data_IF_753947496480
#
_entry.id   IF_753947496480
#
_cell.length_a   1.000
_cell.length_b   1.000
_cell.length_c   1.000
_cell.angle_alpha   90.00
_cell.angle_beta   90.00
_cell.angle_gamma   90.00
#
_symmetry.space_group_name_H-M   'P 1'
#
loop_
_entity.id
_entity.type
_entity.pdbx_description
1 polymer ?
#
# COMPACT_ATOMS: atom_id res chain seq x y z
N UNK A 1 -27.05 15.64 19.24
CA UNK A 1 -26.49 14.09 19.02
C UNK A 1 -24.74 14.26 18.53
N UNK A 2 -23.90 13.57 18.72
CA UNK A 2 -22.48 13.50 18.96
C UNK A 2 -22.33 12.52 17.52
N UNK A 3 -21.93 13.21 16.20
CA UNK A 3 -21.57 12.87 14.84
C UNK A 3 -19.77 12.28 15.36
N UNK A 4 -19.54 12.84 16.49
CA UNK A 4 -17.92 12.06 16.05
C UNK A 4 -17.78 11.41 17.06
N UNK A 5 -17.00 10.28 16.54
CA UNK A 5 -17.21 9.35 17.28
C UNK A 5 -15.51 8.65 18.00
N UNK A 6 -14.91 9.64 17.55
CA UNK A 6 -13.32 9.08 17.38
C UNK A 6 -12.53 10.59 17.00
N UNK A 7 -11.11 10.78 17.57
CA UNK A 7 -10.70 11.70 16.96
C UNK A 7 -9.42 10.96 16.33
N UNK A 8 -9.07 11.58 15.00
CA UNK A 8 -8.23 10.92 13.96
C UNK A 8 -7.24 11.78 13.53
N UNK A 9 -6.01 11.84 12.84
CA UNK A 9 -4.89 12.64 12.27
C UNK A 9 -4.81 12.61 11.44
N UNK A 10 -4.72 13.30 10.57
CA UNK A 10 -4.05 13.56 9.07
C UNK A 10 -2.71 14.15 8.91
N UNK A 11 -1.91 13.51 8.25
CA UNK A 11 -0.63 13.87 7.24
C UNK A 11 0.23 15.13 8.13
N UNK A 12 -0.94 16.15 7.92
CA UNK A 12 -0.83 18.16 8.13
C UNK A 12 -1.06 18.14 9.21
N UNK A 13 -1.47 17.19 10.33
CA UNK A 13 -1.34 17.62 11.70
C UNK A 13 -0.30 17.12 12.77
N UNK A 14 0.80 16.07 12.25
CA UNK A 14 1.82 15.65 12.91
C UNK A 14 2.63 15.44 11.91
N UNK A 15 4.15 15.48 12.61
CA UNK A 15 5.41 15.32 12.05
C UNK A 15 6.39 14.03 12.82
N UNK A 16 6.96 13.44 12.23
CA UNK A 16 7.80 12.47 12.67
C UNK A 16 8.78 13.12 14.12
N UNK A 17 8.79 12.26 14.83
CA UNK A 17 9.82 12.57 16.05
C UNK A 17 11.20 11.91 15.12
N UNK A 18 12.36 13.13 15.58
CA UNK A 18 13.16 12.44 14.79
C UNK A 18 14.20 11.35 15.87
N UNK A 19 14.65 10.10 15.24
CA UNK A 19 15.10 9.24 16.20
C UNK A 19 16.68 8.99 15.81
N UNK A 20 17.59 8.09 16.26
CA UNK A 20 18.76 8.03 16.25
C UNK A 20 19.06 6.73 15.33
N UNK A 21 19.72 6.78 14.33
CA UNK A 21 19.76 6.05 13.00
C UNK A 21 20.98 5.63 12.98
N UNK A 22 21.68 4.89 13.29
CA UNK A 22 23.03 3.93 12.98
C UNK A 22 23.60 3.53 11.21
N UNK A 23 22.80 3.53 10.53
CA UNK A 23 22.87 3.18 9.24
C UNK A 23 22.52 4.10 8.26
N UNK A 24 23.54 3.91 6.73
CA UNK A 24 23.57 4.73 5.67
C UNK A 24 22.31 4.58 5.11
N UNK A 25 21.48 5.81 4.20
CA UNK A 25 20.09 5.48 3.61
C UNK A 25 20.31 4.55 2.68
N UNK A 26 21.74 4.72 1.94
CA UNK A 26 21.77 3.54 1.14
C UNK A 26 21.93 1.96 1.46
N UNK A 27 21.95 1.78 2.92
CA UNK A 27 21.80 0.44 3.75
C UNK A 27 20.26 0.22 4.00
N UNK A 28 19.94 0.84 4.05
CA UNK A 28 18.03 1.03 4.38
C UNK A 28 17.17 0.00 3.67
N UNK A 29 17.00 -1.00 4.59
CA UNK A 29 15.54 -1.31 3.93
C UNK A 29 13.91 -1.50 4.10
N UNK A 30 13.34 -1.50 3.03
CA UNK A 30 12.11 -0.66 3.07
C UNK A 30 10.91 -2.07 3.31
N UNK A 31 11.83 -3.58 3.26
CA UNK A 31 11.21 -4.32 3.19
C UNK A 31 9.85 -4.47 4.36
N UNK A 32 9.04 -4.95 4.52
CA UNK A 32 7.83 -4.93 5.96
C UNK A 32 7.10 -6.04 5.38
N UNK A 33 6.32 -6.70 6.62
CA UNK A 33 5.28 -7.31 6.55
C UNK A 33 3.74 -6.85 6.70
N UNK A 34 2.95 -6.74 5.57
CA UNK A 34 1.90 -6.94 5.22
C UNK A 34 0.68 -7.01 6.14
N UNK A 35 0.46 -8.41 6.10
CA UNK A 35 0.11 -9.34 6.84
C UNK A 35 1.04 -10.19 7.93
N UNK A 36 0.26 -11.10 8.53
CA UNK A 36 1.03 -12.37 9.27
C UNK A 36 1.70 -13.10 8.05
N UNK A 37 1.00 -13.50 7.06
CA UNK A 37 2.00 -14.31 5.88
C UNK A 37 2.18 -13.53 4.87
N UNK A 38 2.15 -12.59 4.31
CA UNK A 38 2.91 -11.66 3.33
C UNK A 38 3.49 -10.58 3.60
N UNK A 39 4.96 -10.37 3.10
CA UNK A 39 6.15 -9.66 3.04
C UNK A 39 5.84 -8.81 1.67
N UNK A 40 6.49 -7.84 1.45
CA UNK A 40 6.16 -7.42 0.73
C UNK A 40 7.86 -6.32 0.71
N UNK A 41 7.91 -6.09 -0.24
CA UNK A 41 9.71 -5.42 -0.97
C UNK A 41 9.58 -4.08 -0.65
N UNK A 42 8.51 -3.29 -0.89
CA UNK A 42 8.31 -1.93 -1.33
C UNK A 42 7.31 -1.65 -0.48
N UNK A 43 7.18 -0.80 0.17
CA UNK A 43 5.57 -0.67 1.66
C UNK A 43 4.56 0.16 0.50
N UNK A 44 4.59 0.26 -0.61
CA UNK A 44 3.27 0.42 -1.20
C UNK A 44 2.27 -0.30 -1.41
N UNK A 45 1.17 0.67 -1.47
CA UNK A 45 -0.24 -0.33 -1.81
C UNK A 45 -0.94 0.69 -2.64
N UNK A 46 -1.73 0.07 -3.78
CA UNK A 46 -2.14 0.90 -4.36
C UNK A 46 -4.12 0.79 -3.56
N UNK A 47 -4.90 1.95 -3.99
CA UNK A 47 -5.79 1.88 -3.32
C UNK A 47 -7.31 1.24 -3.93
N UNK A 48 -8.48 0.37 -3.38
CA UNK A 48 -9.23 -0.60 -4.31
C UNK A 48 -10.45 0.47 -4.85
N UNK A 49 -9.59 1.02 -5.90
CA UNK A 49 -10.36 2.18 -6.39
C UNK A 49 -10.40 1.95 -8.19
N UNK A 50 -11.51 1.96 -8.98
CA UNK A 50 -11.69 1.45 -10.09
C UNK A 50 -10.99 2.39 -10.86
N UNK A 51 -10.34 4.02 -10.46
CA UNK A 51 -9.67 4.81 -11.23
C UNK A 51 -8.21 4.82 -10.69
N UNK A 52 -7.63 3.96 -9.84
CA UNK A 52 -6.43 3.96 -9.38
C UNK A 52 -5.83 2.20 -9.52
N UNK A 53 -6.55 1.64 -8.99
CA UNK A 53 -6.02 0.13 -9.07
C UNK A 53 -7.00 -0.78 -10.28
N UNK A 54 -6.33 -0.87 -11.65
CA UNK A 54 -7.29 -1.70 -12.14
C UNK A 54 -5.84 -3.15 -12.78
N UNK A 55 -5.79 -3.81 -13.40
CA UNK A 55 -5.07 -5.29 -13.44
C UNK A 55 -3.44 -4.94 -13.76
N UNK A 56 -3.46 -3.73 -14.55
CA UNK A 56 -2.32 -2.98 -15.23
C UNK A 56 -1.46 -2.46 -13.94
N UNK A 57 -1.89 -1.67 -13.02
CA UNK A 57 -1.59 -1.22 -11.74
C UNK A 57 -0.95 -2.59 -11.22
N UNK A 58 -2.19 -3.21 -10.55
CA UNK A 58 -1.72 -4.17 -10.01
C UNK A 58 -0.24 -4.91 -9.92
N UNK A 59 -0.47 -5.40 -11.42
CA UNK A 59 0.49 -5.97 -11.68
C UNK A 59 2.33 -5.19 -11.76
N UNK A 60 1.77 -4.05 -12.18
CA UNK A 60 3.35 -3.27 -12.22
C UNK A 60 3.95 -2.61 -11.00
N UNK A 61 3.01 -3.03 -9.65
CA UNK A 61 3.38 -2.82 -8.35
C UNK A 61 3.97 -3.83 -7.99
N UNK A 62 2.76 -4.99 -8.31
CA UNK A 62 3.90 -6.29 -7.60
C UNK A 62 5.11 -6.62 -8.36
N UNK A 63 5.32 -6.33 -9.42
CA UNK A 63 7.30 -6.24 -9.94
C UNK A 63 7.84 -5.06 -9.48
N UNK A 64 7.69 -4.11 -8.70
CA UNK A 64 8.09 -3.16 -8.14
C UNK A 64 8.47 -3.54 -7.00
N UNK A 65 7.53 -4.53 -5.88
CA UNK A 65 7.58 -5.36 -4.85
C UNK A 65 6.32 -4.64 -3.83
N UNK A 66 5.83 -4.05 -4.72
CA UNK A 66 4.90 -3.70 -3.36
C UNK A 66 3.18 -4.45 -3.90
N UNK A 67 2.42 -3.56 -3.36
CA UNK A 67 1.10 -5.02 -4.19
C UNK A 67 -0.17 -3.37 -4.12
N UNK A 68 -1.00 -4.17 -4.84
CA UNK A 68 -2.09 -3.34 -5.39
C UNK A 68 -3.43 -4.06 -5.15
N UNK A 69 -4.55 -3.24 -4.67
CA UNK A 69 -5.73 -3.90 -4.01
C UNK A 69 -6.64 -3.76 -4.89
N UNK A 70 -7.41 -4.83 -5.40
CA UNK A 70 -8.49 -5.01 -6.46
C UNK A 70 -9.52 -4.40 -5.76
N UNK A 71 -10.31 -3.47 -6.19
CA UNK A 71 -11.75 -3.08 -6.43
C UNK A 71 -12.83 -4.00 -7.02
N UNK A 72 -13.66 -4.37 -6.33
CA UNK A 72 -14.79 -5.13 -7.20
C UNK A 72 -15.60 -4.49 -7.99
N UNK A 73 -15.52 -3.57 -9.32
CA UNK A 73 -15.93 -3.13 -10.28
C UNK A 73 -15.22 -4.09 -11.67
N UNK A 74 -14.77 -5.10 -11.21
CA UNK A 74 -14.25 -5.57 -12.08
C UNK A 74 -14.87 -7.11 -12.92
N UNK A 75 -14.90 -7.35 -13.69
CA UNK A 75 -15.16 -8.60 -14.83
C UNK A 75 -14.22 -9.83 -14.46
N UNK A 76 -14.64 -10.92 -14.05
CA UNK A 76 -13.74 -12.31 -13.90
C UNK A 76 -12.62 -12.30 -15.05
N UNK A 77 -13.37 -11.67 -16.48
CA UNK A 77 -12.19 -11.66 -17.55
C UNK A 77 -10.83 -10.81 -16.93
N UNK A 78 -11.14 -9.61 -16.61
CA UNK A 78 -9.97 -8.34 -16.20
C UNK A 78 -9.48 -8.60 -14.96
N UNK A 79 -10.17 -9.41 -14.08
CA UNK A 79 -9.08 -9.98 -12.77
C UNK A 79 -8.10 -11.21 -13.27
N UNK A 80 -8.48 -12.31 -14.46
CA UNK A 80 -7.47 -13.49 -14.79
C UNK A 80 -6.53 -12.94 -15.81
N UNK A 81 -6.44 -11.71 -15.84
CA UNK A 81 -5.20 -11.02 -16.56
C UNK A 81 -3.88 -10.61 -15.51
N UNK A 82 -4.23 -10.68 -13.86
CA UNK A 82 -3.52 -10.75 -13.45
C UNK A 82 -2.80 -11.72 -13.41
N UNK A 83 -3.39 -12.96 -13.54
CA UNK A 83 -2.60 -14.56 -13.57
C UNK A 83 -1.93 -14.95 -14.47
N UNK A 84 -1.41 -13.95 -14.90
CA UNK A 84 -0.23 -13.96 -16.13
C UNK A 84 0.78 -13.99 -16.22
#
# INVERSE_FOLDING_TARGET
MDKVKAKALTFDDVLLVPSYCDFLPSQASVKTSLTKNIDINLPLLSAAMDTVTEYRMAIALAEAGGIGILHKNCSIQELSLIHI
#
